data_IF_982518512180
#
_entry.id   IF_982518512180
#
_cell.length_a   1.000
_cell.length_b   1.000
_cell.length_c   1.000
_cell.angle_alpha   90.00
_cell.angle_beta   90.00
_cell.angle_gamma   90.00
#
_symmetry.space_group_name_H-M   'P 1'
#
loop_
_entity.id
_entity.type
_entity.pdbx_description
1 polymer ?
#
# COMPACT_ATOMS: atom_id res chain seq x y z
N UNK A 1 -16.20 -10.34 3.35
CA UNK A 1 -15.72 -9.20 3.85
C UNK A 1 -13.83 -9.51 3.47
N UNK A 2 -13.13 -8.86 2.60
CA UNK A 2 -11.84 -8.80 2.24
C UNK A 2 -11.34 -7.43 2.65
N UNK A 3 -10.21 -7.74 3.40
CA UNK A 3 -8.85 -7.29 3.49
C UNK A 3 -7.78 -7.57 2.44
N UNK A 4 -7.34 -6.10 2.32
CA UNK A 4 -5.88 -6.65 1.73
C UNK A 4 -4.71 -5.35 2.64
N UNK A 5 -3.87 -5.93 3.12
CA UNK A 5 -2.49 -5.55 3.59
C UNK A 5 -1.42 -5.66 2.91
N UNK A 6 -0.91 -4.30 2.72
CA UNK A 6 0.37 -3.94 1.93
C UNK A 6 1.66 -3.89 3.03
N UNK A 7 2.89 -4.85 2.97
CA UNK A 7 3.85 -4.61 3.79
C UNK A 7 4.96 -3.71 2.92
N UNK A 8 5.00 -2.46 2.93
CA UNK A 8 6.92 -1.62 3.07
C UNK A 8 7.85 -1.64 2.99
N UNK A 9 7.89 -2.39 3.82
CA UNK A 9 9.26 -2.74 4.90
C UNK A 9 9.93 -3.81 2.88
N UNK A 10 11.61 -3.23 2.92
CA UNK A 10 12.22 -4.59 2.25
C UNK A 10 12.61 -5.65 2.41
N UNK A 11 12.20 -6.04 3.95
CA UNK A 11 12.18 -7.09 4.46
C UNK A 11 10.93 -8.09 4.93
N UNK A 12 10.81 -9.29 3.95
CA UNK A 12 9.67 -9.97 3.68
C UNK A 12 8.36 -9.80 5.38
N UNK A 13 9.80 -10.57 5.93
CA UNK A 13 8.87 -10.77 7.79
C UNK A 13 9.97 -10.08 8.82
N UNK A 14 10.14 -8.45 8.39
CA UNK A 14 10.55 -7.80 9.17
C UNK A 14 9.84 -7.15 10.50
N UNK A 15 10.01 -6.55 10.94
CA UNK A 15 9.06 -5.82 12.25
C UNK A 15 7.76 -5.19 11.27
N UNK A 16 7.84 -4.93 10.19
CA UNK A 16 6.35 -4.11 9.79
C UNK A 16 5.69 -5.59 8.96
N UNK A 17 6.32 -6.29 9.25
CA UNK A 17 5.34 -7.78 8.81
C UNK A 17 4.88 -8.21 10.19
N UNK A 18 5.90 -8.18 11.03
CA UNK A 18 4.93 -8.68 12.38
C UNK A 18 3.82 -7.85 12.83
N UNK A 19 4.08 -6.56 12.87
CA UNK A 19 2.98 -5.54 13.39
C UNK A 19 1.68 -5.74 12.55
N UNK A 20 1.83 -6.11 10.87
CA UNK A 20 0.55 -6.47 10.20
C UNK A 20 -0.28 -7.48 10.44
N UNK A 21 0.73 -8.67 10.82
CA UNK A 21 0.13 -9.97 10.83
C UNK A 21 -0.28 -10.41 12.06
N UNK A 22 0.01 -9.41 13.24
CA UNK A 22 -0.56 -9.81 14.58
C UNK A 22 -2.02 -8.45 14.55
N UNK A 23 -2.22 -7.66 13.42
CA UNK A 23 -4.04 -7.08 13.11
C UNK A 23 -4.25 -8.00 12.26
N UNK A 24 -4.23 -8.90 11.11
CA UNK A 24 -4.83 -9.86 10.18
C UNK A 24 -4.62 -11.17 10.73
N UNK A 25 -3.93 -11.68 11.79
CA UNK A 25 -4.45 -12.78 12.48
C UNK A 25 -5.72 -12.70 12.97
N UNK A 26 -6.01 -11.57 13.92
CA UNK A 26 -7.01 -11.00 14.89
C UNK A 26 -8.32 -11.06 13.41
N UNK A 27 -7.86 -10.84 12.44
CA UNK A 27 -9.43 -10.33 11.46
C UNK A 27 -9.60 -11.92 10.96
N UNK A 28 -8.69 -12.50 10.79
CA UNK A 28 -8.54 -13.91 10.13
C UNK A 28 -9.93 -14.79 11.13
N UNK A 29 -9.51 -14.61 12.72
CA UNK A 29 -10.10 -15.31 13.48
C UNK A 29 -11.77 -15.04 13.89
N UNK A 30 -12.21 -13.53 13.35
CA UNK A 30 -13.30 -13.48 13.33
C UNK A 30 -13.99 -13.33 11.56
N UNK A 31 -13.03 -14.27 10.76
CA UNK A 31 -13.95 -14.78 9.74
C UNK A 31 -13.19 -13.80 8.55
N UNK A 32 -12.88 -13.00 8.63
CA UNK A 32 -12.44 -12.09 7.27
C UNK A 32 -11.46 -12.53 6.30
N UNK A 33 -11.37 -12.79 5.43
CA UNK A 33 -10.37 -12.72 4.39
C UNK A 33 -9.31 -11.74 4.48
N UNK A 34 -8.26 -12.11 4.31
CA UNK A 34 -7.15 -11.52 4.48
C UNK A 34 -6.29 -11.94 3.70
N UNK A 35 -5.50 -10.90 2.30
CA UNK A 35 -4.30 -11.26 1.67
C UNK A 35 -3.02 -9.97 2.01
N UNK A 36 -1.93 -10.57 2.33
CA UNK A 36 -0.62 -9.48 2.77
C UNK A 36 0.11 -9.87 1.51
N UNK A 37 0.38 -8.03 0.78
CA UNK A 37 1.21 -7.96 -0.51
C UNK A 37 2.24 -7.47 0.45
N UNK A 38 3.41 -7.78 -0.16
CA UNK A 38 4.63 -7.42 -0.57
C UNK A 38 5.56 -6.61 -1.38
N UNK A 39 5.12 -5.35 -0.98
CA UNK A 39 5.54 -4.12 -1.69
C UNK A 39 7.17 -3.65 -1.76
N UNK A 40 7.27 -3.81 -0.53
CA UNK A 40 8.38 -2.67 0.20
C UNK A 40 9.92 -3.49 -0.65
N UNK A 41 9.99 -4.67 -1.37
CA UNK A 41 11.41 -5.40 -1.90
C UNK A 41 11.20 -4.94 -3.37
N UNK A 42 10.24 -4.28 -4.23
CA UNK A 42 10.00 -4.60 -5.54
C UNK A 42 10.30 -2.80 -5.97
N UNK A 43 10.61 -2.85 -7.65
CA UNK A 43 11.27 -1.92 -8.20
C UNK A 43 10.21 -1.71 -8.68
N UNK A 44 9.53 -0.34 -8.04
CA UNK A 44 8.63 0.63 -8.87
C UNK A 44 9.04 1.98 -8.88
N UNK A 45 8.34 2.57 -9.86
CA UNK A 45 8.36 4.51 -10.00
C UNK A 45 7.52 4.96 -9.13
N UNK A 46 7.59 5.94 -8.52
CA UNK A 46 6.98 7.23 -8.05
C UNK A 46 5.43 7.88 -9.71
N UNK A 47 4.55 8.69 -8.81
CA UNK A 47 3.91 8.96 -9.75
C UNK A 47 4.90 9.82 -10.61
N UNK A 48 4.17 10.38 -12.24
CA UNK A 48 5.19 11.04 -13.24
C UNK A 48 4.13 12.25 -13.44
N UNK A 49 3.03 12.41 -12.49
CA UNK A 49 2.08 13.35 -12.52
C UNK A 49 1.67 13.72 -14.12
N UNK A 50 1.47 12.70 -14.85
CA UNK A 50 1.02 12.66 -16.23
C UNK A 50 -0.56 12.85 -16.63
N UNK A 51 -1.23 12.90 -16.04
CA UNK A 51 -2.87 12.54 -15.43
C UNK A 51 -3.19 11.91 -16.49
N UNK A 52 -2.48 10.80 -16.77
CA UNK A 52 -3.05 9.47 -17.90
C UNK A 52 -4.56 8.85 -17.44
N UNK A 53 -4.22 8.57 -15.88
CA UNK A 53 -5.11 8.00 -15.48
C UNK A 53 -6.95 8.74 -15.24
N UNK A 54 -6.28 10.05 -15.10
CA UNK A 54 -8.00 11.13 -14.94
C UNK A 54 -8.37 11.14 -16.15
N UNK A 55 -7.41 10.86 -17.59
CA UNK A 55 -8.07 10.94 -18.53
C UNK A 55 -8.43 9.60 -19.21
N UNK A 56 -7.66 8.87 -19.23
CA UNK A 56 -8.70 6.80 -19.19
C UNK A 56 -10.08 6.63 -18.84
N UNK A 57 -9.60 6.96 -17.65
CA UNK A 57 -10.59 6.45 -16.58
C UNK A 57 -11.43 5.19 -16.17
N UNK A 58 -10.14 4.23 -16.23
CA UNK A 58 -9.71 3.04 -16.35
C UNK A 58 -9.06 1.97 -15.08
N UNK A 59 -9.24 3.19 -14.36
CA UNK A 59 -8.84 3.44 -12.72
C UNK A 59 -7.52 2.23 -13.09
N UNK A 60 -6.91 2.49 -13.80
CA UNK A 60 -5.57 1.95 -13.77
C UNK A 60 -4.16 3.57 -13.84
N UNK A 61 -3.02 2.89 -13.78
CA UNK A 61 -1.81 4.13 -14.13
C UNK A 61 -1.35 3.52 -15.42
N UNK A 62 -1.51 4.29 -16.10
CA UNK A 62 -0.47 4.22 -17.62
C UNK A 62 0.78 3.63 -17.39
N UNK A 63 1.51 3.97 -16.34
CA UNK A 63 2.67 2.81 -16.10
C UNK A 63 2.32 1.42 -16.08
N UNK A 64 2.82 0.53 -16.56
CA UNK A 64 2.57 -1.21 -16.52
C UNK A 64 3.42 -1.93 -16.34
N UNK A 65 4.88 -1.60 -16.34
CA UNK A 65 5.70 -2.68 -16.63
C UNK A 65 5.80 -3.29 -15.25
N UNK A 66 5.29 -2.78 -13.98
CA UNK A 66 5.69 -3.29 -12.40
C UNK A 66 3.92 -3.60 -12.35
N UNK A 67 4.10 -4.11 -10.97
CA UNK A 67 2.64 -5.07 -9.95
C UNK A 67 1.75 -3.72 -9.93
N UNK A 68 1.87 -2.35 -9.76
CA UNK A 68 1.38 -1.35 -9.18
C UNK A 68 -0.22 -1.19 -9.63
N UNK A 69 -0.37 -1.46 -10.89
CA UNK A 69 -2.01 -2.01 -11.10
C UNK A 69 -2.63 -2.88 -10.77
N UNK A 70 -1.96 -4.47 -10.40
CA UNK A 70 -2.58 -5.14 -9.91
C UNK A 70 -2.72 -4.81 -7.71
N UNK A 71 -1.91 -4.02 -7.84
CA UNK A 71 -1.94 -3.69 -6.24
C UNK A 71 -3.52 -2.75 -6.11
N UNK A 72 -3.51 -1.96 -7.11
CA UNK A 72 -4.91 -0.99 -7.43
C UNK A 72 -5.85 -1.38 -7.54
N UNK A 73 -5.97 -2.13 -8.52
CA UNK A 73 -7.17 -3.52 -8.65
C UNK A 73 -7.73 -4.55 -6.93
N UNK A 74 -6.41 -4.68 -6.54
CA UNK A 74 -7.15 -5.45 -5.13
C UNK A 74 -7.48 -4.46 -4.33
N UNK A 75 -6.85 -3.10 -4.17
CA UNK A 75 -7.58 -2.59 -3.13
C UNK A 75 -8.85 -2.07 -3.48
N UNK A 76 -9.08 -1.76 -4.91
CA UNK A 76 -10.67 -1.72 -5.12
C UNK A 76 -11.71 -2.46 -4.65
N UNK A 77 -11.20 -3.66 -5.33
CA UNK A 77 -11.56 -4.96 -4.53
C UNK A 77 -12.05 -4.83 -2.90
N UNK A 78 -11.57 -4.86 -2.38
CA UNK A 78 -11.05 -4.67 -1.16
C UNK A 78 -12.20 -3.98 0.14
N UNK A 79 -12.62 -4.33 0.80
CA UNK A 79 -13.71 -3.85 2.10
C UNK A 79 -12.87 -3.00 2.71
N UNK A 80 -11.84 -3.77 2.88
CA UNK A 80 -10.47 -2.57 4.08
C UNK A 80 -8.88 -3.08 3.52
N UNK A 81 -8.49 -2.40 3.88
CA UNK A 81 -7.19 -1.47 3.90
C UNK A 81 -5.98 -1.34 4.47
N UNK A 82 -5.00 -2.59 5.02
CA UNK A 82 -4.06 -1.91 5.87
C UNK A 82 -2.47 -1.49 4.89
N UNK A 83 -1.89 -0.39 5.63
CA UNK A 83 -0.68 0.11 5.35
C UNK A 83 0.15 0.14 6.47
N UNK A 84 1.14 -0.95 6.05
CA UNK A 84 2.55 -0.97 6.97
C UNK A 84 3.64 -0.67 6.09
N UNK A 85 4.38 0.55 7.06
CA UNK A 85 5.66 0.68 5.97
C UNK A 85 6.62 0.77 7.64
N UNK A 86 7.90 0.99 7.29
CA UNK A 86 8.90 1.44 8.39
C UNK A 86 9.25 2.67 7.96
N UNK A 87 10.10 3.34 8.75
CA UNK A 87 10.63 4.56 8.67
C UNK A 87 12.26 4.66 8.24
N UNK A 88 12.97 4.83 7.60
CA UNK A 88 14.21 5.15 7.40
C UNK A 88 14.62 6.27 7.57
N UNK A 89 14.11 6.98 6.94
CA UNK A 89 14.50 8.74 7.12
C UNK A 89 13.16 9.35 7.29
N UNK A 90 13.13 9.94 8.88
CA UNK A 90 12.15 10.79 9.27
C UNK A 90 10.44 10.61 8.36
N UNK A 91 10.52 9.35 7.33
CA UNK A 91 9.26 9.58 6.92
C UNK A 91 8.99 8.24 6.52
N UNK A 92 8.14 7.25 6.06
CA UNK A 92 7.72 6.00 5.04
C UNK A 92 8.82 5.48 4.50
N UNK A 93 9.13 4.52 3.93
CA UNK A 93 10.11 3.99 3.26
C UNK A 93 9.43 4.17 1.72
N UNK A 94 10.60 4.82 0.66
CA UNK A 94 10.37 5.47 -0.57
C UNK A 94 9.43 4.57 -1.68
N UNK A 95 9.44 3.59 -1.67
CA UNK A 95 8.77 2.15 -2.23
C UNK A 95 7.31 2.07 -2.15
N UNK A 96 7.18 2.36 -0.50
CA UNK A 96 5.65 2.08 -0.10
C UNK A 96 4.90 3.82 -0.76
N UNK A 97 5.82 5.42 -0.59
CA UNK A 97 5.48 6.31 -1.07
C UNK A 97 4.98 6.30 -2.58
N UNK A 98 6.06 5.67 -3.42
CA UNK A 98 5.73 5.89 -4.80
C UNK A 98 4.65 4.96 -5.30
N UNK A 99 3.85 3.91 -4.33
CA UNK A 99 2.95 3.24 -4.55
C UNK A 99 1.47 3.88 -4.27
N UNK A 100 1.49 4.33 -2.71
CA UNK A 100 0.88 5.51 -2.57
C UNK A 100 0.08 6.79 -3.43
N UNK A 101 1.55 7.41 -3.91
CA UNK A 101 1.25 8.39 -4.78
C UNK A 101 0.61 7.73 -6.26
N UNK A 102 0.91 6.69 -6.47
CA UNK A 102 0.51 6.24 -7.65
C UNK A 102 -1.06 5.66 -7.48
N UNK A 103 -1.97 5.19 -6.45
CA UNK A 103 -2.88 4.13 -6.13
C UNK A 103 -3.54 5.66 -5.94
N UNK A 104 -3.30 6.48 -5.11
CA UNK A 104 -4.27 7.65 -4.53
C UNK A 104 -4.38 8.30 -5.25
N UNK A 105 -3.63 9.15 -6.28
CA UNK A 105 -3.88 9.59 -7.65
C UNK A 105 -5.07 8.95 -8.34
N UNK A 106 -4.80 7.62 -8.91
CA UNK A 106 -5.33 6.68 -9.85
C UNK A 106 -6.96 6.72 -9.15
N UNK A 107 -7.15 6.41 -7.76
CA UNK A 107 -8.15 6.44 -7.17
C UNK A 107 -9.08 7.90 -6.97
N UNK A 108 -8.21 8.54 -6.74
CA UNK A 108 -9.02 9.81 -6.79
C UNK A 108 -9.74 10.57 -7.87
N UNK A 109 -8.49 10.27 -9.20
CA UNK A 109 -9.16 10.70 -10.46
C UNK A 109 -10.07 9.64 -11.13
N UNK A 110 -10.47 8.75 -10.57
CA UNK A 110 -11.74 7.94 -10.71
C UNK A 110 -12.78 7.33 -10.03
N UNK A 111 -13.20 8.44 -9.43
CA UNK A 111 -14.28 8.71 -8.61
C UNK A 111 -14.04 8.37 -7.30
N UNK A 112 -12.82 8.80 -6.84
CA UNK A 112 -12.79 8.33 -5.23
C UNK A 112 -13.17 6.73 -4.93
N UNK A 113 -12.17 5.84 -5.83
CA UNK A 113 -12.30 4.32 -6.15
C UNK A 113 -12.35 4.19 -4.18
N UNK A 114 -11.94 4.66 -3.21
CA UNK A 114 -10.99 3.85 -1.95
C UNK A 114 -12.56 4.80 -0.80
N UNK A 115 -13.20 5.27 -1.19
CA UNK A 115 -14.56 5.84 -0.19
C UNK A 115 -15.24 4.75 0.64
N UNK A 116 -15.38 4.98 1.80
CA UNK A 116 -16.15 4.17 2.40
C UNK A 116 -15.13 2.96 3.20
N UNK A 117 -13.86 2.43 2.09
CA UNK A 117 -13.48 1.94 2.39
C UNK A 117 -12.81 1.56 4.36
N UNK A 118 -12.84 0.71 4.83
CA UNK A 118 -11.94 0.44 6.26
C UNK A 118 -10.36 0.99 6.07
N UNK A 119 -10.00 1.83 6.71
CA UNK A 119 -8.67 1.51 6.65
C UNK A 119 -7.79 2.33 7.85
N UNK A 120 -6.51 0.95 8.11
CA UNK A 120 -5.68 1.36 8.99
C UNK A 120 -4.47 1.93 8.63
N UNK A 121 -3.42 2.32 9.60
CA UNK A 121 -1.59 2.52 8.95
C UNK A 121 -1.19 1.99 10.02
N UNK A 122 0.24 1.30 10.02
CA UNK A 122 1.17 1.01 11.29
C UNK A 122 2.39 1.29 10.53
N UNK A 123 3.44 2.17 11.16
CA UNK A 123 4.52 2.70 10.78
C UNK A 123 5.52 2.27 12.24
N UNK A 124 6.49 1.77 11.20
CA UNK A 124 7.35 0.66 12.61
C UNK A 124 8.98 1.56 12.04
N UNK A 125 8.99 2.49 13.13
CA UNK A 125 11.20 2.98 13.68
C UNK A 125 12.05 2.47 14.36
N UNK A 126 13.08 2.18 13.84
CA UNK A 126 13.98 1.52 14.59
C UNK A 126 14.39 2.81 15.29
N UNK A 127 15.46 2.75 16.46
CA UNK A 127 15.62 3.64 16.94
C UNK A 127 16.83 4.12 16.29
N UNK A 128 17.46 4.07 15.36
CA UNK A 128 18.52 4.37 14.41
C UNK A 128 18.95 5.93 14.94
N UNK A 129 19.88 6.33 15.64
CA UNK A 129 19.80 7.63 15.65
C UNK A 129 20.36 8.10 14.50
N UNK A 130 19.55 8.44 13.65
CA UNK A 130 20.20 9.51 12.76
C UNK A 130 21.22 10.60 13.37
N UNK A 131 22.57 10.27 13.35
CA UNK A 131 23.58 11.76 13.30
C UNK A 131 23.44 11.91 12.03
N UNK A 132 23.48 13.00 11.84
CA UNK A 132 24.01 13.97 10.91
C UNK A 132 25.21 14.85 11.01
#
# INVERSE_FOLDING_TARGET
MKVVAFNGSPKKEGNTYQAIKMVTDELEKEGIEVEIVHVGNKTIRGCMACNGCARNQDKKCVMSNDDVNEWIAKMDEADGIILGSPVHFSAIGGTMKSFLDRAFYVGSSNGGMYRHKVGAASITASNIKCSI
#
